data_IF_221682933789
#
_entry.id   IF_221682933789
#
_cell.length_a   1.000
_cell.length_b   1.000
_cell.length_c   1.000
_cell.angle_alpha   90.00
_cell.angle_beta   90.00
_cell.angle_gamma   90.00
#
_symmetry.space_group_name_H-M   'P 1'
#
loop_
_entity.id
_entity.type
_entity.pdbx_description
1 polymer ?
#
# COMPACT_ATOMS: atom_id res chain seq x y z
N UNK A 1 -15.85 -6.08 6.52
CA UNK A 1 -16.83 -5.26 7.33
C UNK A 1 -17.66 -4.27 6.17
N UNK A 2 -18.59 -4.16 7.31
CA UNK A 2 -19.88 -3.11 6.20
C UNK A 2 -19.61 -1.72 5.67
N UNK A 3 -18.87 -1.40 6.66
CA UNK A 3 -18.32 0.11 6.39
C UNK A 3 -17.17 0.48 5.49
N UNK A 4 -16.88 -0.89 4.68
CA UNK A 4 -15.82 -0.74 3.85
C UNK A 4 -16.08 -1.15 2.67
N UNK A 5 -16.28 -0.42 1.48
CA UNK A 5 -16.14 -1.04 -0.05
C UNK A 5 -14.64 -1.23 -0.94
N UNK A 6 -14.66 -1.70 -1.45
CA UNK A 6 -13.39 -2.21 -2.45
C UNK A 6 -13.67 -1.89 -3.57
N UNK A 7 -13.03 -1.16 -4.07
CA UNK A 7 -12.99 -1.06 -5.39
C UNK A 7 -11.67 -1.63 -6.58
N UNK A 8 -12.34 -1.98 -7.50
CA UNK A 8 -11.11 -2.69 -8.42
C UNK A 8 -11.20 -2.23 -9.58
N UNK A 9 -9.98 -2.16 -10.24
CA UNK A 9 -9.98 -1.76 -11.67
C UNK A 9 -9.98 -2.92 -12.45
N UNK A 10 -10.30 -2.90 -13.76
CA UNK A 10 -10.48 -3.96 -14.67
C UNK A 10 -8.98 -4.19 -15.07
N UNK A 11 -8.18 -5.42 -15.86
CA UNK A 11 -6.94 -5.35 -16.18
C UNK A 11 -6.86 -3.91 -16.86
N UNK A 12 -5.73 -3.26 -16.88
CA UNK A 12 -5.32 -2.11 -17.43
C UNK A 12 -3.84 -1.92 -18.30
N UNK A 13 -3.65 -1.56 -19.35
CA UNK A 13 -2.33 -1.50 -20.02
C UNK A 13 -0.92 -1.05 -19.75
N UNK A 14 -1.72 0.55 -18.97
CA UNK A 14 -1.37 1.87 -18.75
C UNK A 14 -1.68 2.37 -17.68
N UNK A 15 -1.46 3.51 -17.11
CA UNK A 15 -1.85 4.48 -15.98
C UNK A 15 -2.80 4.93 -16.23
N UNK A 16 -2.87 5.76 -17.13
CA UNK A 16 -4.21 6.43 -17.77
C UNK A 16 -5.46 5.49 -18.22
N UNK A 17 -5.89 4.33 -18.42
CA UNK A 17 -6.60 3.65 -18.31
C UNK A 17 -7.12 3.73 -16.70
N UNK A 18 -6.12 3.24 -16.06
CA UNK A 18 -6.17 2.91 -14.49
C UNK A 18 -7.02 4.28 -14.00
N UNK A 19 -6.38 5.05 -14.44
CA UNK A 19 -7.01 6.44 -13.68
C UNK A 19 -8.63 6.63 -14.32
N UNK A 20 -8.97 6.43 -15.33
CA UNK A 20 -10.30 6.31 -16.26
C UNK A 20 -11.17 5.35 -15.23
N UNK A 21 -10.49 4.16 -15.10
CA UNK A 21 -11.24 3.23 -14.62
C UNK A 21 -11.34 3.47 -12.97
N UNK A 22 -10.37 3.27 -12.41
CA UNK A 22 -11.38 4.47 -10.75
C UNK A 22 -12.15 5.42 -11.07
N UNK A 23 -11.76 6.71 -11.85
CA UNK A 23 -12.64 7.85 -11.44
C UNK A 23 -13.93 7.37 -12.56
N UNK A 24 -14.09 6.46 -13.10
CA UNK A 24 -15.75 5.73 -13.23
C UNK A 24 -16.47 5.24 -12.17
N UNK A 25 -15.38 3.97 -11.18
CA UNK A 25 -15.97 3.15 -10.26
C UNK A 25 -16.22 3.89 -8.75
N UNK A 26 -15.14 4.84 -8.54
CA UNK A 26 -15.16 5.69 -7.60
C UNK A 26 -16.62 6.46 -7.52
N UNK A 27 -17.19 7.46 -9.11
CA UNK A 27 -18.33 7.90 -8.85
C UNK A 27 -19.17 7.44 -8.88
N UNK A 28 -19.55 6.25 -9.64
CA UNK A 28 -20.56 5.24 -9.14
C UNK A 28 -20.60 5.09 -7.87
N UNK A 29 -19.59 4.51 -7.01
CA UNK A 29 -19.70 4.19 -5.24
C UNK A 29 -19.87 5.88 -4.59
N UNK A 30 -19.64 6.93 -5.26
CA UNK A 30 -20.17 7.62 -4.59
C UNK A 30 -21.81 8.38 -4.66
N UNK A 31 -22.00 8.08 -5.49
CA UNK A 31 -23.20 8.36 -6.38
C UNK A 31 -24.59 7.03 -5.52
N UNK A 32 -23.82 6.04 -5.55
CA UNK A 32 -24.54 5.32 -4.21
C UNK A 32 -24.61 5.84 -3.08
N UNK A 33 -23.53 6.19 -2.52
CA UNK A 33 -23.62 6.44 -0.87
C UNK A 33 -24.68 7.88 -0.76
N UNK A 34 -24.28 8.78 -1.98
CA UNK A 34 -25.27 9.83 -1.72
C UNK A 34 -26.59 9.60 -1.67
N UNK A 35 -27.45 8.55 -2.13
CA UNK A 35 -28.50 8.42 -2.36
C UNK A 35 -28.97 7.86 -0.99
N UNK A 36 -28.27 7.13 -0.29
CA UNK A 36 -28.41 6.51 1.15
C UNK A 36 -27.55 7.46 2.35
N UNK A 37 -27.24 8.55 1.85
CA UNK A 37 -27.19 9.87 2.76
C UNK A 37 -25.58 9.40 3.32
N UNK A 38 -24.91 8.99 2.78
CA UNK A 38 -23.21 8.22 3.07
C UNK A 38 -22.43 9.71 2.31
N UNK A 39 -21.63 9.55 2.90
CA UNK A 39 -20.38 9.91 1.83
C UNK A 39 -19.22 8.81 1.77
N UNK A 40 -18.22 8.82 1.10
CA UNK A 40 -16.72 8.20 1.04
C UNK A 40 -15.59 8.75 1.15
N UNK A 41 -14.98 8.07 1.99
CA UNK A 41 -13.36 8.48 2.04
C UNK A 41 -12.50 7.41 2.18
N UNK A 42 -11.34 7.88 1.36
CA UNK A 42 -10.19 6.89 1.36
C UNK A 42 -8.76 7.03 2.16
N UNK A 43 -8.69 6.41 2.80
CA UNK A 43 -8.06 6.61 4.29
C UNK A 43 -7.72 5.15 4.67
N UNK A 44 -6.18 5.08 5.62
CA UNK A 44 -5.71 4.03 5.79
C UNK A 44 -6.44 3.59 7.44
N UNK A 45 -7.03 4.36 7.91
CA UNK A 45 -7.45 4.31 9.22
C UNK A 45 -8.72 5.04 9.57
N UNK A 46 -9.86 4.91 9.62
CA UNK A 46 -10.80 5.88 9.97
C UNK A 46 -10.78 6.46 11.50
N UNK A 47 -10.35 8.01 11.52
CA UNK A 47 -10.11 8.92 12.89
C UNK A 47 -10.75 8.43 13.98
N UNK A 48 -11.64 8.70 14.26
CA UNK A 48 -12.54 8.14 15.35
C UNK A 48 -13.68 6.89 15.33
N UNK A 49 -13.82 6.02 14.32
CA UNK A 49 -14.46 4.67 14.03
C UNK A 49 -13.82 4.33 14.94
N UNK A 50 -15.16 3.04 15.94
CA UNK A 50 -13.74 2.41 16.71
C UNK A 50 -14.47 0.91 16.06
N UNK A 51 -13.54 0.21 16.19
CA UNK A 51 -13.30 -1.45 15.89
C UNK A 51 -14.51 -2.17 16.49
N UNK A 52 -15.21 -1.87 17.80
CA UNK A 52 -15.87 -2.61 18.37
C UNK A 52 -17.50 -2.21 18.37
N UNK A 53 -17.83 -1.36 17.48
CA UNK A 53 -18.82 -0.86 17.19
C UNK A 53 -19.29 -1.17 15.42
N UNK A 54 -17.91 -1.96 14.57
CA UNK A 54 -18.43 -1.92 13.50
C UNK A 54 -18.97 -3.45 13.05
N UNK A 55 -20.04 -4.04 12.22
CA UNK A 55 -20.59 -4.94 11.91
C UNK A 55 -19.45 -5.51 10.71
N UNK A 56 -19.85 -6.66 10.88
CA UNK A 56 -18.74 -7.68 10.03
C UNK A 56 -19.96 -8.33 9.19
N UNK A 57 -19.70 -8.27 7.59
CA UNK A 57 -20.60 -8.75 6.87
C UNK A 57 -20.78 -10.40 6.83
N UNK A 58 -22.29 -11.05 7.20
CA UNK A 58 -22.80 -11.51 7.48
C UNK A 58 -22.71 -13.04 6.50
N UNK A 59 -21.60 -13.57 5.90
CA UNK A 59 -20.86 -15.03 5.13
C UNK A 59 -20.22 -15.63 5.85
N UNK A 60 -20.36 -17.07 5.93
CA UNK A 60 -19.73 -18.17 6.10
C UNK A 60 -17.84 -17.55 6.34
N UNK A 61 -17.56 -17.39 5.11
CA UNK A 61 -15.95 -17.06 4.55
C UNK A 61 -15.53 -15.94 5.51
N UNK A 62 -16.32 -15.16 6.31
CA UNK A 62 -15.77 -13.72 7.42
C UNK A 62 -16.46 -14.30 8.43
N UNK A 63 -17.07 -15.34 8.90
CA UNK A 63 -17.29 -15.71 10.15
C UNK A 63 -16.17 -16.35 10.74
N UNK A 64 -15.90 -17.32 9.57
CA UNK A 64 -14.62 -18.57 9.98
C UNK A 64 -13.19 -17.63 10.08
N UNK A 65 -13.33 -16.98 9.53
CA UNK A 65 -12.20 -15.65 9.54
C UNK A 65 -12.08 -15.19 10.87
N UNK A 66 -13.16 -14.88 11.46
CA UNK A 66 -13.34 -14.09 13.55
C UNK A 66 -12.90 -15.34 13.86
N UNK A 67 -13.53 -16.50 13.41
CA UNK A 67 -13.08 -17.57 14.48
C UNK A 67 -12.07 -18.17 14.70
N UNK A 68 -11.16 -17.96 12.96
CA UNK A 68 -9.82 -18.65 13.56
C UNK A 68 -8.71 -17.52 13.37
N UNK A 69 -8.77 -16.33 13.71
CA UNK A 69 -7.58 -15.20 13.96
C UNK A 69 -8.49 -14.47 15.07
N UNK A 70 -9.47 -14.57 15.77
CA UNK A 70 -9.85 -13.68 17.11
C UNK A 70 -9.71 -12.49 16.87
N UNK A 71 -8.83 -11.85 17.99
CA UNK A 71 -8.99 -10.58 18.56
C UNK A 71 -8.13 -9.86 17.19
N UNK A 72 -7.21 -10.05 16.55
CA UNK A 72 -6.73 -9.56 15.68
C UNK A 72 -6.87 -8.80 14.42
N UNK A 73 -8.36 -9.67 13.60
CA UNK A 73 -8.89 -9.75 12.79
C UNK A 73 -10.30 -8.87 13.24
N UNK A 74 -10.70 -8.02 14.21
CA UNK A 74 -11.76 -7.84 15.20
C UNK A 74 -11.24 -6.25 14.89
N UNK A 75 -9.75 -6.21 14.73
CA UNK A 75 -9.19 -4.34 14.87
C UNK A 75 -8.67 -4.22 13.13
N UNK A 76 -8.99 -4.85 12.48
CA UNK A 76 -8.87 -4.64 10.64
C UNK A 76 -10.05 -3.88 10.02
N UNK A 77 -10.19 -2.65 10.86
CA UNK A 77 -11.29 -1.80 10.07
C UNK A 77 -10.01 -0.80 9.55
N UNK A 78 -9.31 -1.16 8.24
CA UNK A 78 -8.47 -0.33 7.81
C UNK A 78 -8.59 -0.86 6.06
N UNK A 79 -7.93 0.13 5.74
CA UNK A 79 -7.91 0.27 4.30
C UNK A 79 -6.60 0.36 3.35
N UNK A 80 -6.30 -0.31 2.29
CA UNK A 80 -4.96 -0.37 1.82
C UNK A 80 -5.16 -0.17 0.15
N UNK A 81 -4.18 0.61 -0.60
CA UNK A 81 -4.07 0.59 -1.86
C UNK A 81 -3.22 -0.81 -2.33
N UNK A 82 -3.69 -1.71 -3.03
CA UNK A 82 -3.10 -3.20 -3.45
C UNK A 82 -2.85 -2.60 -5.14
N UNK A 83 -1.77 -3.00 -5.50
CA UNK A 83 -1.31 -2.95 -6.49
C UNK A 83 -0.50 -4.08 -7.73
N UNK A 84 -1.52 -4.68 -8.59
CA UNK A 84 -1.11 -5.91 -9.47
C UNK A 84 0.02 -5.55 -10.61
N UNK A 85 1.15 -5.85 -10.58
CA UNK A 85 1.65 -5.28 -12.26
C UNK A 85 2.09 -7.13 -12.65
N UNK A 86 1.59 -7.71 -14.16
CA UNK A 86 1.50 -8.09 -14.51
C UNK A 86 3.26 -9.10 -14.34
N UNK A 87 3.43 -10.33 -14.25
CA UNK A 87 4.52 -11.01 -14.94
C UNK A 87 4.99 -12.06 -15.51
N UNK A 88 5.78 -12.57 -16.62
CA UNK A 88 5.83 -13.55 -17.13
C UNK A 88 6.07 -14.94 -16.79
N UNK A 89 6.50 -14.90 -15.37
CA UNK A 89 6.64 -16.66 -15.00
C UNK A 89 7.17 -16.29 -13.43
N UNK A 90 6.57 -17.66 -13.00
CA UNK A 90 7.06 -17.14 -11.27
C UNK A 90 8.25 -17.49 -10.54
N UNK A 91 9.80 -17.58 -11.56
CA UNK A 91 10.88 -17.40 -10.78
C UNK A 91 10.85 -16.04 -11.04
N UNK A 92 10.48 -15.13 -11.84
CA UNK A 92 10.73 -13.61 -12.09
C UNK A 92 9.80 -13.29 -11.43
N UNK A 93 8.73 -13.53 -10.86
CA UNK A 93 7.71 -13.08 -10.07
C UNK A 93 8.42 -13.25 -8.36
N UNK A 94 9.41 -14.40 -7.75
CA UNK A 94 10.13 -14.47 -6.72
C UNK A 94 11.09 -13.44 -6.46
N UNK A 95 12.23 -13.02 -7.82
CA UNK A 95 13.02 -12.69 -7.93
C UNK A 95 12.86 -10.80 -7.69
N UNK A 96 11.34 -10.25 -8.05
CA UNK A 96 10.80 -8.90 -8.10
C UNK A 96 10.44 -9.19 -7.15
N UNK A 97 9.75 -10.14 -5.85
CA UNK A 97 9.46 -9.92 -4.89
C UNK A 97 10.47 -9.65 -3.98
N UNK A 98 11.49 -10.53 -3.97
CA UNK A 98 12.54 -10.30 -2.54
C UNK A 98 13.69 -9.04 -3.14
N UNK A 99 13.66 -8.82 -4.32
CA UNK A 99 13.77 -7.14 -4.53
C UNK A 99 13.28 -6.12 -4.15
N UNK A 100 12.23 -6.13 -4.71
CA UNK A 100 11.15 -4.84 -3.81
C UNK A 100 10.80 -5.16 -2.29
N UNK A 101 11.44 -5.83 -1.44
CA UNK A 101 10.73 -5.81 0.08
C UNK A 101 11.76 -4.41 -0.03
N UNK A 102 13.31 -3.98 -0.49
CA UNK A 102 14.11 -2.82 -0.13
C UNK A 102 13.06 -1.40 0.25
N UNK A 103 12.04 -1.47 -0.85
CA UNK A 103 11.26 -0.37 -1.29
C UNK A 103 9.89 -0.08 -0.25
N UNK A 104 10.03 -1.34 0.41
CA UNK A 104 8.58 -1.47 1.75
C UNK A 104 8.45 0.06 2.05
N UNK A 105 9.83 0.52 3.00
CA UNK A 105 9.90 1.79 3.72
C UNK A 105 9.50 3.36 2.99
N UNK A 106 10.04 2.70 1.40
CA UNK A 106 9.91 3.70 0.27
C UNK A 106 8.15 4.01 0.48
N UNK A 107 7.31 2.96 -0.31
CA UNK A 107 5.99 2.59 -0.65
C UNK A 107 5.58 3.66 0.92
N UNK A 108 5.62 2.70 2.09
CA UNK A 108 5.25 3.11 3.24
C UNK A 108 5.07 5.06 3.60
N UNK A 109 6.51 5.73 3.24
CA UNK A 109 6.68 6.75 3.10
C UNK A 109 5.44 7.85 2.19
N UNK A 110 5.71 7.28 1.22
CA UNK A 110 4.61 7.90 -0.19
C UNK A 110 3.32 7.70 0.24
N UNK A 111 2.70 6.21 1.18
CA UNK A 111 1.38 6.38 1.43
C UNK A 111 0.55 6.27 2.38
N UNK A 112 1.76 6.82 3.68
CA UNK A 112 1.11 6.30 5.11
C UNK A 112 0.27 8.05 4.88
N UNK A 113 -1.37 6.85 5.93
CA UNK A 113 -2.32 7.61 5.88
C UNK A 113 -3.44 7.65 6.60
N UNK A 114 -2.45 7.16 7.63
CA UNK A 114 -3.26 6.23 9.27
C UNK A 114 -2.90 6.98 10.37
N UNK A 115 -2.59 8.56 10.81
CA UNK A 115 -2.10 8.51 11.95
C UNK A 115 -2.89 8.37 12.98
N UNK A 116 -3.95 8.37 13.10
CA UNK A 116 -5.21 8.57 13.94
C UNK A 116 -5.99 6.97 13.56
N UNK A 117 -6.21 6.66 15.47
CA UNK A 117 -6.60 5.12 15.29
C UNK A 117 -7.58 5.14 16.40
N UNK A 118 -8.93 4.88 16.44
CA UNK A 118 -9.90 4.65 17.93
C UNK A 118 -10.06 6.13 18.77
N UNK A 119 -9.78 6.95 18.06
CA UNK A 119 -9.65 8.47 18.34
C UNK A 119 -8.21 9.04 19.05
N UNK A 120 -7.94 8.35 18.79
CA UNK A 120 -6.15 8.46 19.14
C UNK A 120 -5.26 9.16 17.89
N UNK A 121 -4.47 10.21 18.17
CA UNK A 121 -3.06 10.55 17.49
C UNK A 121 -2.17 9.17 17.75
N UNK A 122 -2.10 8.03 17.07
CA UNK A 122 -0.96 7.00 17.65
C UNK A 122 0.30 7.46 18.08
N UNK A 123 0.61 8.29 17.17
CA UNK A 123 2.25 8.80 17.07
C UNK A 123 3.15 8.29 15.96
N UNK A 124 2.32 7.39 15.01
CA UNK A 124 2.75 6.71 13.64
C UNK A 124 2.15 7.48 12.55
N UNK A 125 3.07 7.54 10.99
CA UNK A 125 2.47 8.26 10.29
C UNK A 125 1.43 6.97 9.34
N UNK A 126 2.03 5.54 9.61
CA UNK A 126 1.22 4.43 9.30
C UNK A 126 0.47 3.56 10.15
N UNK A 127 -0.38 3.71 11.32
CA UNK A 127 -0.84 3.00 12.05
C UNK A 127 -1.69 1.62 11.37
N UNK A 128 -2.20 2.06 10.07
CA UNK A 128 -2.25 0.16 9.39
C UNK A 128 -1.78 -0.83 9.33
N UNK A 129 -0.22 -0.23 8.87
CA UNK A 129 0.94 -1.01 8.69
C UNK A 129 0.97 -2.25 10.02
N UNK A 130 1.12 -1.49 11.46
CA UNK A 130 0.69 -2.38 12.48
C UNK A 130 -0.24 -3.13 12.76
N UNK A 131 -1.11 -2.54 12.45
CA UNK A 131 -2.40 -3.28 12.71
C UNK A 131 -2.60 -4.69 11.90
N UNK A 132 -2.18 -4.69 10.51
CA UNK A 132 -2.21 -5.80 9.74
C UNK A 132 -1.10 -6.54 10.12
N UNK A 133 0.27 -6.12 10.26
CA UNK A 133 1.01 -7.11 11.21
C UNK A 133 0.71 -8.39 12.12
N UNK A 134 -0.66 -7.74 12.81
CA UNK A 134 -1.27 -8.59 13.82
C UNK A 134 -1.50 -10.09 13.31
N UNK A 135 -1.54 -10.11 11.83
CA UNK A 135 -1.94 -11.25 11.39
C UNK A 135 -0.95 -11.98 11.03
N UNK A 136 -1.43 -13.34 10.92
CA UNK A 136 -0.17 -14.96 11.50
C UNK A 136 0.91 -14.59 10.22
N UNK A 137 0.66 -13.98 9.34
CA UNK A 137 1.16 -14.69 7.67
C UNK A 137 1.56 -13.13 7.18
N UNK A 138 0.97 -11.80 7.99
CA UNK A 138 1.37 -10.66 7.58
C UNK A 138 2.67 -9.91 8.11
N UNK A 139 3.16 -9.10 6.44
CA UNK A 139 4.33 -8.77 7.31
C UNK A 139 5.06 -9.45 5.86
N UNK A 140 6.90 -9.17 6.39
CA UNK A 140 7.86 -9.56 5.13
C UNK A 140 7.46 -10.31 4.60
N UNK A 141 7.64 -10.61 3.36
CA UNK A 141 7.96 -12.47 2.56
C UNK A 141 9.05 -13.11 2.96
N UNK A 142 8.99 -13.86 3.01
CA UNK A 142 10.30 -14.77 3.28
C UNK A 142 11.42 -14.90 2.24
N UNK A 143 12.69 -14.73 2.20
CA UNK A 143 13.46 -14.58 1.09
C UNK A 143 13.59 -15.75 0.24
N UNK A 144 13.14 -16.21 -0.68
CA UNK A 144 12.57 -17.39 -1.59
C UNK A 144 14.12 -17.49 -2.79
N UNK A 145 14.77 -18.50 -2.89
CA UNK A 145 15.71 -18.33 -4.00
C UNK A 145 14.65 -18.97 -5.22
N UNK A 146 13.78 -19.56 -4.99
CA UNK A 146 13.17 -19.77 -6.29
C UNK A 146 11.24 -20.10 -6.85
N UNK A 147 10.86 -20.13 -7.16
CA UNK A 147 9.26 -20.68 -7.44
C UNK A 147 9.22 -21.99 -6.84
N UNK A 148 9.92 -22.99 -7.05
CA UNK A 148 10.20 -24.22 -6.25
C UNK A 148 10.00 -23.98 -4.81
N UNK A 149 10.37 -22.97 -4.30
CA UNK A 149 10.23 -22.76 -2.32
C UNK A 149 9.35 -22.00 -2.48
N UNK A 150 8.66 -21.21 -3.28
CA UNK A 150 7.39 -20.89 -2.95
C UNK A 150 6.60 -21.68 -2.82
N UNK A 151 6.36 -22.54 -3.67
CA UNK A 151 5.55 -23.84 -3.88
C UNK A 151 5.51 -24.77 -2.99
N UNK A 152 6.96 -24.86 -2.36
CA UNK A 152 6.90 -25.60 -1.17
C UNK A 152 6.13 -25.01 0.30
N UNK A 153 6.77 -23.42 0.56
CA UNK A 153 5.62 -22.81 1.24
C UNK A 153 4.32 -23.16 1.51
N UNK A 154 3.73 -22.93 0.45
CA UNK A 154 2.27 -22.90 0.12
C UNK A 154 1.58 -24.05 0.29
N UNK A 155 2.23 -25.50 -0.14
CA UNK A 155 2.01 -27.07 -0.09
C UNK A 155 2.07 -27.36 1.47
N UNK A 156 3.06 -26.35 2.47
CA UNK A 156 3.26 -26.97 3.13
C UNK A 156 2.23 -26.07 4.72
N UNK A 157 2.23 -25.29 4.29
CA UNK A 157 0.64 -24.32 5.08
C UNK A 157 -0.30 -24.73 4.74
N UNK A 158 -0.84 -25.17 3.57
CA UNK A 158 -1.97 -25.75 3.16
C UNK A 158 -2.17 -26.89 3.95
N UNK A 159 -1.27 -28.18 3.89
CA UNK A 159 -1.28 -29.25 4.83
C UNK A 159 -1.48 -29.36 5.87
N UNK A 160 -0.78 -28.33 6.84
CA UNK A 160 -0.85 -28.03 8.26
C UNK A 160 -2.23 -27.17 8.52
N UNK A 161 -3.00 -27.03 7.43
CA UNK A 161 -4.48 -26.33 7.66
C UNK A 161 -3.98 -25.09 8.14
N UNK A 162 -3.32 -24.36 7.54
CA UNK A 162 -2.65 -22.52 8.34
C UNK A 162 -3.46 -21.60 7.19
N UNK A 163 -3.72 -22.13 5.99
CA UNK A 163 -4.20 -21.59 5.17
C UNK A 163 -4.85 -22.62 3.64
N UNK A 164 -5.97 -22.35 3.50
CA UNK A 164 -6.61 -22.58 2.49
C UNK A 164 -6.39 -22.06 1.11
N UNK A 165 -6.11 -21.00 0.61
CA UNK A 165 -5.16 -20.46 -0.20
C UNK A 165 -3.99 -19.47 0.02
N UNK A 166 -3.69 -18.65 -1.31
CA UNK A 166 -2.93 -17.59 -1.32
C UNK A 166 -3.46 -16.20 -0.48
N UNK A 167 -4.98 -16.29 -0.81
CA UNK A 167 -5.78 -15.01 -0.04
C UNK A 167 -5.00 -15.18 1.01
N UNK A 168 -5.00 -16.09 1.94
CA UNK A 168 -4.78 -15.97 3.55
C UNK A 168 -3.18 -15.51 3.92
N UNK A 169 -2.33 -15.70 3.06
CA UNK A 169 -0.72 -15.12 2.74
C UNK A 169 -1.06 -13.41 2.65
N UNK A 170 -0.53 -12.81 4.07
CA UNK A 170 -0.81 -11.32 3.66
C UNK A 170 0.36 -10.39 3.63
N UNK A 171 1.09 -11.21 2.91
CA UNK A 171 2.46 -10.35 2.71
C UNK A 171 2.25 -8.92 2.19
N UNK A 172 3.79 -7.96 2.70
CA UNK A 172 3.60 -7.01 1.92
C UNK A 172 3.92 -6.53 0.61
N UNK A 173 4.46 -7.65 -0.26
CA UNK A 173 4.61 -7.94 -1.49
C UNK A 173 4.64 -9.42 -1.46
N UNK A 174 3.81 -9.57 -2.35
CA UNK A 174 2.82 -11.49 -2.64
C UNK A 174 2.85 -11.39 -4.13
N UNK A 175 3.47 -12.49 -4.47
CA UNK A 175 2.96 -13.21 -6.02
C UNK A 175 1.97 -13.86 -5.70
N UNK A 176 1.26 -13.20 -7.19
CA UNK A 176 0.11 -13.99 -6.98
C UNK A 176 -0.06 -14.99 -8.17
N UNK A 177 -0.17 -16.66 -8.20
CA UNK A 177 0.05 -17.38 -9.32
C UNK A 177 -1.35 -17.22 -10.48
N UNK A 178 -2.58 -16.55 -9.33
CA UNK A 178 -3.75 -17.13 -10.36
C UNK A 178 -4.11 -15.76 -11.32
N UNK A 179 -3.65 -14.63 -11.02
CA UNK A 179 -3.14 -13.80 -11.70
C UNK A 179 -2.07 -13.57 -12.92
N UNK A 180 -1.14 -14.31 -12.48
CA UNK A 180 0.20 -13.84 -13.13
C UNK A 180 0.73 -12.50 -12.82
N UNK A 181 0.36 -12.37 -11.44
CA UNK A 181 1.24 -10.50 -10.88
C UNK A 181 1.99 -11.08 -9.94
N UNK A 182 3.00 -9.55 -9.44
CA UNK A 182 3.67 -9.66 -8.05
C UNK A 182 2.51 -8.67 -7.73
N UNK A 183 1.86 -8.18 -6.65
CA UNK A 183 0.98 -7.89 -5.91
C UNK A 183 1.81 -7.11 -4.64
N UNK A 184 1.82 -5.67 -4.75
CA UNK A 184 2.28 -4.60 -3.95
C UNK A 184 0.77 -4.37 -2.54
N UNK A 185 1.31 -4.48 -1.56
CA UNK A 185 0.12 -4.09 -0.25
C UNK A 185 0.63 -3.74 0.74
N UNK A 186 1.87 -3.34 0.71
CA UNK A 186 2.03 -2.60 1.92
C UNK A 186 1.56 -0.94 1.96
N UNK A 187 0.58 -0.23 1.05
CA UNK A 187 0.23 0.84 0.84
C UNK A 187 -0.84 1.31 2.07
N UNK A 188 -0.97 2.21 2.48
CA UNK A 188 -2.08 2.86 3.02
C UNK A 188 -2.95 3.26 2.17
N UNK A 189 -4.30 2.83 2.41
CA UNK A 189 -5.49 3.71 1.26
C UNK A 189 -5.19 5.09 1.11
N UNK A 190 -4.74 5.85 -0.04
CA UNK A 190 -4.70 6.89 -0.09
C UNK A 190 -5.34 8.07 -0.71
N UNK A 191 -5.78 9.68 -0.20
CA UNK A 191 -7.46 10.19 -0.56
C UNK A 191 -7.56 10.35 -2.20
N UNK A 192 -6.72 10.37 -2.71
CA UNK A 192 -7.02 10.97 -3.99
C UNK A 192 -6.83 10.11 -5.26
N UNK A 193 -7.53 10.24 -6.46
CA UNK A 193 -7.89 8.84 -7.48
C UNK A 193 -5.48 9.62 -8.21
N UNK A 194 -5.49 10.63 -8.05
CA UNK A 194 -4.11 11.00 -8.53
C UNK A 194 -3.18 10.24 -7.91
N UNK A 195 -3.17 10.30 -6.42
CA UNK A 195 -1.99 9.82 -5.75
C UNK A 195 -2.47 8.31 -5.88
N UNK A 196 -3.47 7.46 -5.85
CA UNK A 196 -3.55 5.85 -5.98
C UNK A 196 -2.60 5.57 -7.59
N UNK A 197 -2.88 6.74 -8.65
CA UNK A 197 -2.05 6.49 -9.86
C UNK A 197 -1.25 6.67 -10.06
N UNK A 198 -0.27 7.73 -9.37
CA UNK A 198 1.29 7.71 -9.29
C UNK A 198 1.87 6.37 -8.66
N UNK A 199 1.34 6.76 -6.97
CA UNK A 199 1.87 5.30 -6.64
C UNK A 199 1.68 3.74 -7.47
N UNK A 200 0.78 3.44 -8.20
CA UNK A 200 0.43 2.84 -9.37
C UNK A 200 1.77 2.81 -10.13
N UNK A 201 1.94 3.98 -10.60
CA UNK A 201 3.00 4.28 -11.78
C UNK A 201 4.34 3.98 -11.20
N UNK A 202 4.73 4.22 -9.99
CA UNK A 202 6.32 4.19 -9.12
C UNK A 202 6.17 2.52 -9.17
N UNK A 203 5.06 2.37 -8.57
CA UNK A 203 5.03 0.54 -8.90
C UNK A 203 5.62 0.01 -10.21
N UNK A 204 4.73 0.26 -11.11
CA UNK A 204 4.86 -0.45 -11.86
C UNK A 204 6.23 -0.61 -12.89
N UNK A 205 6.90 1.07 -12.63
CA UNK A 205 8.52 0.98 -13.33
C UNK A 205 9.29 0.35 -12.22
N UNK A 206 9.39 0.48 -10.98
CA UNK A 206 10.03 -0.74 -10.40
C UNK A 206 9.66 -1.96 -10.66
N UNK A 207 8.86 -2.55 -10.84
CA UNK A 207 8.40 -4.23 -11.22
C UNK A 207 9.17 -4.14 -12.33
N UNK A 208 8.74 -3.35 -13.67
CA UNK A 208 9.49 -3.44 -14.90
C UNK A 208 11.46 -2.96 -14.88
N UNK A 209 11.59 -2.73 -13.87
CA UNK A 209 13.06 -2.70 -13.93
C UNK A 209 13.77 -3.55 -13.15
N UNK A 210 13.14 -4.60 -12.34
CA UNK A 210 13.10 -5.42 -11.44
C UNK A 210 13.65 -6.62 -13.00
N UNK A 211 12.21 -6.61 -13.55
CA UNK A 211 12.27 -7.53 -14.94
C UNK A 211 13.39 -7.34 -15.53
N UNK A 212 13.61 -6.53 -16.33
CA UNK A 212 14.76 -5.99 -17.23
C UNK A 212 16.09 -6.48 -16.77
N UNK A 213 16.09 -6.31 -14.97
CA UNK A 213 17.59 -6.70 -14.71
C UNK A 213 17.27 -8.28 -14.27
N UNK A 214 16.32 -9.17 -14.14
CA UNK A 214 16.32 -10.06 -13.75
C UNK A 214 16.95 -10.86 -15.47
N UNK A 215 16.07 -10.12 -16.46
CA UNK A 215 16.16 -10.63 -18.17
C UNK A 215 17.75 -10.80 -18.52
N UNK A 216 18.81 -9.46 -17.66
CA UNK A 216 19.95 -9.07 -18.18
C UNK A 216 21.11 -10.53 -17.38
N UNK A 217 20.26 -10.59 -16.55
CA UNK A 217 20.98 -12.11 -14.96
C UNK A 217 21.70 -10.69 -14.42
N UNK A 218 21.51 -9.84 -13.73
CA UNK A 218 21.93 -8.81 -12.86
C UNK A 218 21.44 -9.77 -11.52
N UNK A 219 22.57 -9.56 -10.31
CA UNK A 219 22.02 -9.68 -9.52
C UNK A 219 21.67 -8.90 -8.64
N UNK A 220 20.46 -9.11 -7.87
CA UNK A 220 19.78 -8.20 -7.06
C UNK A 220 20.47 -8.05 -6.13
N UNK A 221 20.31 -6.53 -5.22
CA UNK A 221 20.76 -6.35 -4.04
C UNK A 221 19.89 -6.29 -3.01
N UNK A 222 20.20 -7.69 -2.28
CA UNK A 222 19.05 -7.71 -1.34
C UNK A 222 19.72 -7.28 -0.28
N UNK A 223 18.63 -6.66 1.32
CA UNK A 223 19.05 -6.37 2.17
C UNK A 223 19.00 -7.42 3.26
N UNK A 224 19.68 -7.58 4.40
CA UNK A 224 19.04 -8.25 5.26
C UNK A 224 17.92 -8.04 6.09
N UNK A 225 17.08 -9.57 6.06
CA UNK A 225 15.15 -8.82 6.47
C UNK A 225 15.11 -7.97 8.05
N UNK A 226 16.33 -8.34 8.91
CA UNK A 226 16.56 -7.59 9.99
C UNK A 226 16.60 -5.99 9.88
N UNK A 227 17.15 -5.76 8.73
CA UNK A 227 17.18 -4.03 8.10
C UNK A 227 16.48 -3.51 7.52
N UNK A 228 15.58 -4.25 7.27
CA UNK A 228 14.51 -4.06 5.85
C UNK A 228 12.96 -4.01 7.55
N UNK A 229 13.15 -5.00 8.06
CA UNK A 229 11.92 -4.67 9.42
C UNK A 229 12.75 -3.46 9.94
N UNK A 230 13.28 -3.21 10.13
CA UNK A 230 13.93 -1.84 11.17
C UNK A 230 13.56 -0.37 10.06
N UNK A 231 13.95 -0.66 8.48
CA UNK A 231 13.40 0.68 8.08
C UNK A 231 11.87 0.45 7.97
N UNK A 232 11.44 -0.17 7.81
CA UNK A 232 9.98 -0.34 7.69
C UNK A 232 9.20 0.15 8.72
N UNK A 233 10.03 -0.18 10.07
CA UNK A 233 9.38 0.40 11.23
C UNK A 233 10.01 1.88 11.47
N UNK A 234 10.72 2.43 11.18
CA UNK A 234 10.91 3.81 10.61
C UNK A 234 10.43 4.40 10.00
N UNK A 235 10.04 4.14 8.48
CA UNK A 235 8.93 4.47 8.11
C UNK A 235 7.34 4.44 8.29
N UNK A 236 7.08 3.51 9.30
CA UNK A 236 5.89 3.66 9.78
C UNK A 236 5.75 4.58 10.99
N UNK A 237 6.45 4.71 11.73
CA UNK A 237 6.68 5.85 12.51
C UNK A 237 6.83 7.07 12.06
N UNK A 238 7.50 7.35 11.25
CA UNK A 238 8.23 8.84 10.84
C UNK A 238 7.86 9.12 9.72
N UNK A 239 7.23 8.01 8.73
CA UNK A 239 6.61 8.75 7.58
C UNK A 239 7.50 9.02 6.68
N UNK A 240 8.05 10.58 6.01
CA UNK A 240 8.73 10.95 4.84
C UNK A 240 9.66 11.62 6.33
N UNK A 241 9.77 11.85 7.06
CA UNK A 241 10.75 12.21 8.09
C UNK A 241 11.55 11.04 8.35
N UNK A 242 11.86 9.83 8.16
CA UNK A 242 12.48 8.81 8.65
C UNK A 242 13.65 9.07 8.29
N UNK A 243 14.51 8.36 8.99
CA UNK A 243 16.41 8.07 7.89
C UNK A 243 15.68 6.39 7.67
N UNK A 244 16.53 6.29 7.28
CA UNK A 244 16.68 4.61 6.60
C UNK A 244 18.04 4.03 6.88
N UNK A 245 18.48 3.31 6.94
CA UNK A 245 19.84 1.71 7.09
C UNK A 245 20.07 1.56 5.65
N UNK A 246 20.72 2.74 4.99
CA UNK A 246 21.09 1.70 3.26
C UNK A 246 22.25 0.69 3.10
N UNK A 247 23.12 0.51 3.99
CA UNK A 247 24.17 -0.31 3.53
C UNK A 247 24.18 -0.85 5.28
N UNK A 248 25.36 -2.19 5.32
CA UNK A 248 25.56 -3.44 6.79
C UNK A 248 26.45 -2.08 7.64
N UNK A 249 27.26 -1.05 7.51
CA UNK A 249 27.80 -0.29 8.16
C UNK A 249 26.80 0.38 9.11
N UNK A 250 25.69 0.29 8.99
CA UNK A 250 24.44 1.53 9.65
C UNK A 250 24.39 2.75 9.22
N UNK A 251 25.07 3.04 7.66
CA UNK A 251 24.74 4.32 7.10
C UNK A 251 23.04 4.95 6.75
N UNK A 252 22.62 5.94 7.48
CA UNK A 252 21.63 6.86 7.52
C UNK A 252 21.20 7.56 6.59
N UNK A 253 20.37 7.42 5.62
CA UNK A 253 19.80 8.30 4.34
C UNK A 253 18.74 9.07 4.86
N UNK A 254 18.46 9.89 4.79
CA UNK A 254 16.92 10.51 4.77
C UNK A 254 16.09 9.21 3.46
N UNK A 255 15.05 9.00 4.16
CA UNK A 255 13.59 8.66 3.22
C UNK A 255 13.28 9.24 2.32
N UNK A 256 12.90 10.64 2.36
CA UNK A 256 12.79 11.48 0.87
C UNK A 256 13.82 11.34 -0.02
N UNK A 257 15.13 11.30 0.21
CA UNK A 257 16.04 11.46 -0.42
C UNK A 257 16.21 10.00 -1.48
N UNK A 258 16.42 8.90 -0.58
CA UNK A 258 15.92 7.33 -1.30
C UNK A 258 15.02 7.59 -2.36
N UNK A 259 13.74 8.17 -2.03
CA UNK A 259 12.45 8.21 -2.44
C UNK A 259 12.86 8.64 -3.93
N UNK A 260 13.26 10.06 -4.30
CA UNK A 260 13.72 11.28 -5.35
C UNK A 260 14.89 10.82 -6.07
N UNK A 261 15.97 9.75 -5.65
CA UNK A 261 16.69 9.59 -6.04
C UNK A 261 16.77 8.03 -6.84
N UNK A 262 15.52 7.18 -6.40
CA UNK A 262 15.03 6.32 -6.88
C UNK A 262 13.84 6.42 -8.02
N UNK A 263 13.56 7.57 -7.67
CA UNK A 263 12.27 8.37 -9.22
C UNK A 263 13.31 8.80 -10.16
N UNK A 264 14.40 9.49 -10.05
CA UNK A 264 15.74 9.97 -11.02
C UNK A 264 16.19 8.76 -11.66
N UNK A 265 16.68 7.38 -11.13
CA UNK A 265 16.67 6.33 -11.79
C UNK A 265 15.62 5.61 -12.66
N UNK A 266 14.13 5.70 -12.50
CA UNK A 266 12.97 5.28 -12.79
C UNK A 266 12.45 5.97 -13.72
N UNK A 267 13.33 7.28 -14.11
CA UNK A 267 12.47 8.36 -15.21
C UNK A 267 12.60 8.04 -16.47
N UNK A 268 13.39 6.75 -16.87
CA UNK A 268 13.78 6.34 -18.51
C UNK A 268 12.88 5.31 -18.60
N UNK A 269 13.18 4.22 -17.49
CA UNK A 269 11.07 3.57 -17.50
C UNK A 269 9.93 3.85 -17.69
N UNK A 270 9.50 5.17 -16.98
CA UNK A 270 8.63 6.35 -16.76
C UNK A 270 8.44 6.82 -18.09
N UNK A 271 9.38 7.19 -18.91
CA UNK A 271 9.26 7.70 -19.90
C UNK A 271 8.56 6.62 -21.13
N UNK A 272 8.99 5.58 -21.00
CA UNK A 272 9.03 4.22 -21.73
C UNK A 272 7.60 4.03 -21.56
N UNK A 273 6.76 3.88 -20.05
CA UNK A 273 5.47 3.49 -20.17
C UNK A 273 4.37 4.67 -20.40
N UNK A 274 5.32 5.91 -20.92
CA UNK A 274 4.10 7.03 -20.34
C UNK A 274 3.48 7.77 -19.53
N UNK A 275 4.25 7.28 -18.13
CA UNK A 275 4.24 7.82 -16.74
C UNK A 275 4.75 8.86 -16.30
N UNK A 276 5.63 9.61 -16.75
CA UNK A 276 6.76 10.29 -16.43
C UNK A 276 6.03 11.42 -15.28
N UNK A 277 4.69 11.79 -15.65
CA UNK A 277 4.36 12.88 -14.73
C UNK A 277 3.81 12.55 -13.84
N UNK A 278 3.32 11.46 -13.57
CA UNK A 278 2.96 10.66 -12.42
C UNK A 278 4.21 10.61 -11.06
N UNK A 279 5.00 9.93 -11.97
CA UNK A 279 6.69 9.75 -10.78
C UNK A 279 6.77 11.81 -10.43
N UNK A 280 6.99 12.69 -11.51
CA UNK A 280 6.94 13.86 -10.62
C UNK A 280 6.34 14.56 -10.28
N UNK A 281 4.85 14.15 -10.29
CA UNK A 281 4.01 14.70 -9.20
C UNK A 281 4.59 13.79 -7.64
N UNK A 282 4.95 12.94 -7.53
CA UNK A 282 5.32 11.89 -5.78
C UNK A 282 6.64 13.10 -6.09
N UNK A 283 7.39 13.20 -6.76
CA UNK A 283 8.66 14.53 -6.32
C UNK A 283 8.05 15.73 -5.69
N UNK A 284 7.01 15.97 -6.02
CA UNK A 284 6.19 17.36 -5.42
C UNK A 284 5.89 17.12 -3.86
N UNK A 285 5.21 15.86 -4.01
CA UNK A 285 4.57 15.79 -2.91
C UNK A 285 5.66 15.29 -1.96
N UNK A 286 6.51 14.62 -1.97
CA UNK A 286 7.38 14.70 -1.32
C UNK A 286 8.38 16.08 -0.93
N UNK A 287 8.83 16.94 -1.66
CA UNK A 287 9.50 18.24 -1.58
C UNK A 287 8.93 18.92 -0.98
N UNK A 288 7.10 19.57 -1.35
CA UNK A 288 6.55 20.20 -0.47
C UNK A 288 6.15 19.21 0.91
N UNK A 289 6.43 18.08 1.42
CA UNK A 289 5.61 17.56 2.66
C UNK A 289 4.41 17.71 2.62
N UNK A 290 3.62 17.17 1.48
CA UNK A 290 2.21 17.14 1.33
C UNK A 290 1.83 15.54 1.45
N UNK A 291 2.56 14.34 2.19
CA UNK A 291 2.19 13.49 2.20
C UNK A 291 0.33 13.38 2.50
N UNK A 292 -0.14 12.09 3.09
CA UNK A 292 -1.73 12.49 3.05
C UNK A 292 -1.48 12.18 4.97
N UNK A 293 -0.63 11.74 5.86
CA UNK A 293 -0.97 11.77 6.91
C UNK A 293 -0.64 13.25 7.65
N UNK A 294 0.27 13.94 7.04
CA UNK A 294 1.10 15.07 7.48
C UNK A 294 -0.47 15.78 7.13
N UNK A 295 -1.34 16.10 6.13
CA UNK A 295 -2.60 16.61 5.72
C UNK A 295 -3.73 16.10 6.84
N UNK A 296 -3.60 15.09 7.59
CA UNK A 296 -5.09 14.62 8.35
C UNK A 296 -4.52 15.71 9.56
N UNK A 297 -2.73 15.46 10.06
CA UNK A 297 -2.76 15.90 11.15
C UNK A 297 -3.03 17.90 11.41
N UNK A 298 -2.38 18.06 9.69
CA UNK A 298 -2.66 19.60 10.02
C UNK A 298 -4.07 20.23 9.92
N UNK A 299 -4.72 18.87 9.63
CA UNK A 299 -6.25 19.04 9.45
C UNK A 299 -6.83 19.46 10.63
N UNK A 300 -6.68 18.53 11.40
CA UNK A 300 -7.04 18.19 13.02
C UNK A 300 -6.47 19.44 13.48
N UNK A 301 -5.50 19.67 13.73
CA UNK A 301 -4.66 20.96 14.15
C UNK A 301 -4.80 22.34 14.24
N UNK A 302 -6.21 22.57 13.12
CA UNK A 302 -6.88 23.65 12.80
C UNK A 302 -7.98 24.13 14.06
N UNK A 303 -8.74 22.82 14.35
CA UNK A 303 -10.14 22.85 15.31
C UNK A 303 -9.68 21.83 16.60
N UNK A 304 -8.68 21.10 16.72
CA UNK A 304 -8.57 20.06 17.59
C UNK A 304 -9.73 19.04 17.29
N UNK A 305 -10.34 18.70 15.66
CA UNK A 305 -11.57 18.13 15.98
C UNK A 305 -11.30 16.81 14.83
N UNK A 306 -11.87 15.69 15.26
CA UNK A 306 -11.25 14.71 14.25
C UNK A 306 -12.36 14.34 12.95
N UNK A 307 -13.76 15.16 13.11
CA UNK A 307 -14.47 15.28 12.22
C UNK A 307 -13.77 16.08 10.78
N UNK A 308 -12.96 17.33 11.34
CA UNK A 308 -12.25 18.04 10.59
C UNK A 308 -11.71 17.14 9.43
N UNK A 309 -10.41 16.33 9.70
CA UNK A 309 -10.36 15.31 8.96
C UNK A 309 -10.69 14.44 8.06
N UNK A 310 -12.45 13.72 8.50
CA UNK A 310 -13.01 13.17 8.04
C UNK A 310 -13.70 14.19 6.74
N UNK A 311 -14.48 15.27 6.78
CA UNK A 311 -14.61 16.47 6.14
C UNK A 311 -13.64 16.66 4.73
N UNK A 312 -12.78 17.04 5.16
CA UNK A 312 -11.10 17.09 4.66
C UNK A 312 -11.41 15.99 3.30
N UNK A 313 -10.68 14.71 3.79
CA UNK A 313 -10.56 14.06 2.67
C UNK A 313 -11.90 13.34 2.04
N UNK A 314 -13.00 13.73 2.46
CA UNK A 314 -14.27 13.30 1.82
C UNK A 314 -14.20 14.64 0.30
N UNK A 315 -13.90 16.08 0.23
CA UNK A 315 -13.69 16.77 0.47
C UNK A 315 -12.78 16.37 -1.35
N UNK A 316 -11.54 15.80 -0.91
CA UNK A 316 -10.39 15.44 -1.56
C UNK A 316 -10.60 14.44 -2.47
N UNK A 317 -11.77 13.41 -2.16
CA UNK A 317 -11.65 12.04 -2.92
C UNK A 317 -12.82 12.48 -4.11
N UNK A 318 -13.31 13.45 -4.12
CA UNK A 318 -14.57 14.29 -4.61
C UNK A 318 -14.32 14.17 -6.20
N UNK A 319 -14.45 13.13 -7.24
CA UNK A 319 -14.17 12.75 -8.28
C UNK A 319 -13.69 13.89 -9.70
N UNK A 320 -14.54 15.41 -8.87
CA UNK A 320 -14.54 16.66 -9.92
C UNK A 320 -13.44 17.22 -9.27
N UNK A 321 -12.47 17.27 -8.24
CA UNK A 321 -11.36 17.89 -7.51
C UNK A 321 -10.34 17.45 -8.05
N UNK A 322 -9.86 17.56 -9.32
CA UNK A 322 -8.57 18.02 -9.96
C UNK A 322 -8.02 18.70 -8.72
N UNK A 323 -6.59 17.94 -7.88
CA UNK A 323 -5.78 18.88 -7.50
C UNK A 323 -4.99 19.87 -8.33
N UNK A 324 -5.17 20.74 -8.19
CA UNK A 324 -4.00 21.74 -8.64
C UNK A 324 -3.36 21.84 -7.88
N UNK A 325 -1.78 20.96 -8.25
CA UNK A 325 -0.59 21.54 -7.52
C UNK A 325 -0.22 22.99 -7.87
N UNK A 326 -1.05 23.83 -7.46
CA UNK A 326 -0.17 25.17 -7.31
C UNK A 326 1.12 25.13 -6.46
#
# INVERSE_FOLDING_TARGET
LECIVEVNTNICNNVNEVRKDLKNKIAEVQEIANKNDNEIISIGTHPFARWKDQSVTNTNRYLDFLEKMQWPVRRLIISGLHVHVGVESGEKAISITNGMTRYIPLLIGLSANSPFFDSELTGLASTRTKIFEGLPTAGLPPLLKNYSEFQKFMRTLKRAGTIDSIREVWWDIRPHPSFGTVEIRVCDAVPTIEEMVNIAAFIQCLVVGFSENYDEGRQLEILDPWVILENKWRATRFGLDAEIIIDESGKLQPLKECILETIDKLLPVAESLGCRNELENLCYIVNMKKSPYIRQISAFNKNNQLTDIVKYFIDELKVHNTVHYD
#
